data_IF_119905821923
#
_entry.id   IF_119905821923
#
_cell.length_a   1.000
_cell.length_b   1.000
_cell.length_c   1.000
_cell.angle_alpha   90.00
_cell.angle_beta   90.00
_cell.angle_gamma   90.00
#
_symmetry.space_group_name_H-M   'P 1'
#
loop_
_entity.id
_entity.type
_entity.pdbx_description
1 polymer ?
#
# COMPACT_ATOMS: atom_id res chain seq x y z
N UNK A 1 59.24 -1.03 -1.49
CA UNK A 1 58.27 -1.61 -1.68
C UNK A 1 56.67 -1.36 -0.24
N UNK A 2 57.13 -1.27 1.21
CA UNK A 2 56.17 -1.05 1.65
C UNK A 2 55.51 0.30 1.49
N UNK A 3 56.36 1.46 1.05
CA UNK A 3 55.32 2.53 0.80
C UNK A 3 54.71 2.95 -0.53
N UNK A 4 54.48 2.28 -1.10
CA UNK A 4 53.72 1.99 -2.52
C UNK A 4 52.53 1.53 -1.34
N UNK A 5 52.46 0.46 -1.06
CA UNK A 5 51.22 -0.32 -0.30
C UNK A 5 50.63 0.40 0.47
N UNK A 6 51.17 1.41 0.99
CA UNK A 6 50.41 2.27 1.82
C UNK A 6 49.61 3.43 1.48
N UNK A 7 50.42 3.79 0.44
CA UNK A 7 49.61 4.93 -0.43
C UNK A 7 49.04 4.85 -1.16
N UNK A 8 48.63 3.42 -1.82
CA UNK A 8 47.28 2.45 -2.40
C UNK A 8 46.31 2.55 -1.15
N UNK A 9 46.81 2.41 -0.28
CA UNK A 9 45.65 1.60 1.17
C UNK A 9 45.13 3.31 1.21
N UNK A 10 45.96 4.25 1.37
CA UNK A 10 45.65 6.02 2.32
C UNK A 10 44.72 6.13 0.76
N UNK A 11 44.84 5.87 -0.74
CA UNK A 11 43.65 6.73 -1.85
C UNK A 11 42.89 5.47 -1.68
N UNK A 12 42.37 4.61 -1.28
CA UNK A 12 41.38 3.75 -1.48
C UNK A 12 40.61 3.99 -0.12
N UNK A 13 40.94 4.49 0.82
CA UNK A 13 40.15 5.49 2.44
C UNK A 13 39.86 6.63 2.25
N UNK A 14 39.50 7.13 0.46
CA UNK A 14 38.67 9.09 0.79
C UNK A 14 38.07 8.70 -0.12
N UNK A 15 37.35 7.42 -0.79
CA UNK A 15 35.51 7.91 -1.10
C UNK A 15 35.13 7.68 -0.54
N UNK A 16 34.10 8.58 -0.40
CA UNK A 16 33.11 9.16 0.87
C UNK A 16 31.92 7.30 0.59
N UNK A 17 31.38 7.14 1.56
CA UNK A 17 30.67 6.44 1.60
C UNK A 17 29.43 6.39 0.54
N UNK A 18 28.98 7.51 0.19
CA UNK A 18 27.84 8.52 -0.90
C UNK A 18 28.48 7.27 -2.50
N UNK A 19 29.45 7.99 -2.82
CA UNK A 19 30.24 7.33 -4.11
C UNK A 19 30.65 6.27 -4.02
N UNK A 20 30.49 5.31 -3.12
CA UNK A 20 31.21 3.93 -2.83
C UNK A 20 29.74 2.86 -3.10
N UNK A 21 28.15 4.00 -2.43
CA UNK A 21 27.09 3.50 -2.83
C UNK A 21 26.38 3.63 -4.31
N UNK A 22 26.75 4.62 -4.72
CA UNK A 22 26.42 4.87 -6.23
C UNK A 22 27.38 4.09 -6.91
N UNK A 23 28.07 4.07 -7.09
CA UNK A 23 29.39 3.13 -7.87
C UNK A 23 28.78 2.16 -8.22
N UNK A 24 28.58 1.34 -6.70
CA UNK A 24 27.82 0.29 -6.58
C UNK A 24 26.57 -0.24 -7.26
N UNK A 25 25.51 0.91 -7.07
CA UNK A 25 24.65 1.09 -7.56
C UNK A 25 24.32 0.83 -9.28
N UNK A 26 25.37 1.75 -9.92
CA UNK A 26 25.62 2.01 -11.46
C UNK A 26 25.73 0.42 -11.83
N UNK A 27 26.85 0.26 -11.27
CA UNK A 27 27.43 -1.36 -11.89
C UNK A 27 26.68 -2.37 -11.53
N UNK A 28 25.74 -2.62 -10.90
CA UNK A 28 24.65 -3.44 -10.62
C UNK A 28 23.33 -3.22 -11.20
N UNK A 29 23.03 -1.59 -11.97
CA UNK A 29 22.34 -1.66 -12.94
C UNK A 29 22.41 -2.00 -14.23
N UNK A 30 23.96 -1.61 -14.47
CA UNK A 30 24.56 -2.23 -15.58
C UNK A 30 24.74 -3.75 -16.10
N UNK A 31 24.89 -4.37 -14.82
CA UNK A 31 24.97 -5.54 -14.93
C UNK A 31 23.44 -6.30 -14.95
N UNK A 32 22.32 -5.67 -14.59
CA UNK A 32 20.78 -6.31 -15.04
C UNK A 32 20.70 -5.71 -16.34
N UNK A 33 20.89 -4.66 -16.57
CA UNK A 33 20.53 -4.15 -18.09
C UNK A 33 21.43 -5.27 -19.16
N UNK A 34 22.34 -5.71 -18.81
CA UNK A 34 22.99 -6.54 -19.80
C UNK A 34 21.96 -8.28 -19.91
N UNK A 35 21.62 -8.41 -18.79
CA UNK A 35 21.06 -9.95 -18.72
C UNK A 35 19.43 -9.75 -19.29
N UNK A 36 19.10 -10.69 -20.52
CA UNK A 36 17.87 -10.54 -20.94
C UNK A 36 17.26 -10.94 -19.88
N UNK A 37 16.46 -10.71 -19.41
CA UNK A 37 15.66 -11.28 -18.03
C UNK A 37 14.49 -11.14 -18.21
N UNK A 38 13.24 -12.04 -18.26
CA UNK A 38 12.33 -11.95 -18.62
C UNK A 38 11.37 -11.90 -17.52
N UNK A 39 10.79 -12.00 -16.57
CA UNK A 39 9.97 -12.22 -15.82
C UNK A 39 8.28 -12.49 -16.13
N UNK A 40 7.84 -14.01 -16.01
CA UNK A 40 6.85 -14.17 -16.13
C UNK A 40 5.81 -13.98 -14.77
N UNK A 41 4.88 -13.31 -15.58
CA UNK A 41 3.97 -12.89 -14.86
C UNK A 41 2.50 -13.32 -14.58
N UNK A 42 2.15 -13.86 -13.80
CA UNK A 42 0.78 -14.93 -13.70
C UNK A 42 -0.53 -14.20 -13.61
N UNK A 43 -1.46 -14.27 -14.50
CA UNK A 43 -3.14 -14.04 -14.31
C UNK A 43 -3.37 -13.76 -12.81
N UNK A 44 -3.29 -14.68 -11.56
CA UNK A 44 -3.33 -14.51 -10.49
C UNK A 44 -2.56 -13.25 -9.83
N UNK A 45 -1.32 -13.14 -10.91
CA UNK A 45 -0.45 -12.26 -9.51
C UNK A 45 -1.16 -10.83 -10.37
N UNK A 46 -1.59 -10.83 -12.26
CA UNK A 46 -2.19 -9.21 -12.06
C UNK A 46 -3.31 -8.91 -12.05
N UNK A 47 -4.69 -10.12 -11.50
CA UNK A 47 -5.54 -9.41 -10.32
C UNK A 47 -4.88 -8.65 -8.78
N UNK A 48 -3.99 -9.50 -8.16
CA UNK A 48 -3.77 -9.08 -7.51
C UNK A 48 -3.52 -7.72 -7.51
N UNK A 49 -2.44 -7.36 -8.40
CA UNK A 49 -2.08 -5.90 -8.47
C UNK A 49 -2.71 -5.06 -8.93
N UNK A 50 -3.84 -5.19 -10.04
CA UNK A 50 -5.33 -4.74 -9.58
C UNK A 50 -6.43 -4.14 -8.67
N UNK A 51 -6.45 -5.47 -7.96
CA UNK A 51 -7.27 -5.20 -6.74
C UNK A 51 -6.44 -4.25 -5.31
N UNK A 52 -5.08 -4.42 -5.29
CA UNK A 52 -4.45 -3.64 -4.66
C UNK A 52 -4.39 -2.43 -4.97
N UNK A 53 -4.22 -1.89 -6.51
CA UNK A 53 -4.27 -0.75 -6.86
C UNK A 53 -5.59 0.09 -6.65
N UNK A 54 -6.75 -0.72 -7.07
CA UNK A 54 -7.78 -0.04 -6.82
C UNK A 54 -8.60 -0.21 -5.30
N UNK A 55 -8.07 -0.96 -4.24
CA UNK A 55 -8.12 -0.82 -3.06
C UNK A 55 -7.60 0.47 -2.43
N UNK A 56 -6.01 0.46 -3.01
CA UNK A 56 -4.94 1.87 -2.49
C UNK A 56 -5.53 3.53 -2.95
N UNK A 57 -6.11 3.32 -4.25
CA UNK A 57 -7.17 4.35 -4.95
C UNK A 57 -8.07 4.49 -3.93
N UNK A 58 -9.02 3.62 -3.73
CA UNK A 58 -10.07 4.11 -2.94
C UNK A 58 -9.83 4.69 -2.02
N UNK A 59 -8.93 4.05 -0.88
CA UNK A 59 -8.67 4.22 0.39
C UNK A 59 -7.83 5.73 -0.06
N UNK A 60 -7.14 6.40 -0.76
CA UNK A 60 -6.87 7.91 -0.52
C UNK A 60 -7.75 8.58 -1.10
N UNK A 61 -8.96 8.22 -1.36
CA UNK A 61 -10.02 9.19 -2.12
C UNK A 61 -10.34 9.80 -0.95
N UNK A 62 -10.55 11.16 -1.15
CA UNK A 62 -10.95 12.70 -0.17
C UNK A 62 -12.87 12.41 -0.18
N UNK A 63 -13.44 12.45 0.70
CA UNK A 63 -14.62 12.63 0.41
C UNK A 63 -14.95 14.16 1.07
N UNK A 64 -15.84 15.05 0.29
CA UNK A 64 -15.67 16.30 0.44
C UNK A 64 -17.32 16.17 1.48
N UNK A 65 -17.17 17.11 2.68
CA UNK A 65 -18.38 16.88 3.61
C UNK A 65 -18.48 18.68 3.52
N UNK A 66 -20.07 18.82 4.31
CA UNK A 66 -20.26 20.35 4.38
C UNK A 66 -19.30 20.94 5.20
N UNK A 67 -18.94 22.15 5.05
CA UNK A 67 -18.10 23.01 5.93
C UNK A 67 -18.69 23.41 7.20
N UNK A 68 -20.09 23.69 6.67
CA UNK A 68 -21.07 24.11 7.67
C UNK A 68 -22.66 23.37 7.96
N UNK A 69 -22.95 23.18 9.19
CA UNK A 69 -23.91 22.73 9.19
C UNK A 69 -23.60 20.94 9.98
N UNK A 70 -24.34 19.75 9.14
CA UNK A 70 -24.30 18.74 9.90
C UNK A 70 -23.02 17.74 9.31
N UNK A 71 -22.28 18.34 8.28
CA UNK A 71 -21.01 17.68 8.11
C UNK A 71 -21.17 16.66 7.03
N UNK A 72 -22.74 16.62 6.28
CA UNK A 72 -23.36 15.65 5.48
C UNK A 72 -22.17 15.48 3.84
N UNK A 73 -22.00 14.45 3.38
CA UNK A 73 -21.42 14.07 2.20
C UNK A 73 -21.91 15.11 0.71
N UNK A 74 -21.38 15.98 0.89
CA UNK A 74 -21.97 16.88 -0.29
C UNK A 74 -22.06 16.55 -1.56
N UNK A 75 -21.27 15.21 -1.88
CA UNK A 75 -20.77 14.39 -3.10
C UNK A 75 -21.08 13.60 -3.26
N UNK A 76 -21.43 12.57 -4.28
CA UNK A 76 -20.50 11.15 -3.95
C UNK A 76 -19.36 11.10 -4.10
N UNK A 77 -18.26 10.62 -3.64
CA UNK A 77 -17.04 10.21 -3.70
C UNK A 77 -16.75 9.70 -5.27
N UNK A 78 -15.54 10.31 -6.32
CA UNK A 78 -15.74 9.29 -7.03
C UNK A 78 -14.02 9.07 -7.37
N UNK A 79 -14.17 8.08 -7.03
CA UNK A 79 -12.36 7.65 -6.52
C UNK A 79 -11.36 7.67 -7.99
N UNK A 80 -10.41 7.57 -7.24
CA UNK A 80 -8.99 7.79 -8.71
C UNK A 80 -8.87 6.74 -8.97
N UNK A 81 -8.93 6.92 -10.87
CA UNK A 81 -9.15 5.64 -11.28
C UNK A 81 -7.41 5.40 -11.29
N UNK A 82 -7.54 3.89 -10.94
CA UNK A 82 -6.23 3.28 -10.62
C UNK A 82 -5.36 3.02 -11.74
N UNK A 83 -5.50 3.44 -13.21
CA UNK A 83 -4.69 3.10 -13.78
C UNK A 83 -3.50 3.52 -13.72
N UNK A 84 -2.69 4.51 -13.54
CA UNK A 84 -1.43 4.92 -13.04
C UNK A 84 -0.68 4.20 -11.86
N UNK A 85 -1.10 3.65 -11.12
CA UNK A 85 -1.01 3.09 -9.67
C UNK A 85 -0.76 1.75 -10.28
N UNK A 86 -1.49 0.76 -10.78
CA UNK A 86 -1.90 -0.39 -11.94
C UNK A 86 -0.31 -0.52 -12.75
N UNK A 87 -0.01 0.54 -13.37
CA UNK A 87 1.11 0.78 -14.43
C UNK A 87 2.00 0.45 -13.48
N UNK A 88 2.19 1.29 -12.19
CA UNK A 88 3.46 1.56 -11.31
C UNK A 88 3.95 -0.03 -11.05
N UNK A 89 2.89 -0.73 -10.05
CA UNK A 89 2.67 -1.45 -9.50
C UNK A 89 3.28 -2.40 -10.48
N UNK A 90 2.54 -3.10 -11.77
CA UNK A 90 2.78 -3.94 -12.54
C UNK A 90 4.46 -3.84 -13.25
N UNK A 91 5.04 -2.85 -12.70
CA UNK A 91 6.34 -2.31 -13.13
C UNK A 91 7.42 -2.95 -12.37
N UNK A 92 6.80 -2.77 -10.91
CA UNK A 92 7.45 -3.43 -9.73
C UNK A 92 7.90 -4.77 -9.44
N UNK A 93 6.33 -5.68 -10.10
CA UNK A 93 6.10 -7.12 -9.95
C UNK A 93 7.12 -7.62 -11.09
N UNK A 94 7.07 -6.49 -12.20
CA UNK A 94 8.07 -7.29 -12.96
C UNK A 94 9.66 -7.04 -12.92
N UNK A 95 9.82 -6.09 -12.78
CA UNK A 95 11.27 -5.89 -12.06
C UNK A 95 12.17 -6.39 -10.73
N UNK A 96 10.96 -6.49 -9.81
CA UNK A 96 11.87 -6.98 -8.36
C UNK A 96 12.06 -8.37 -8.07
N UNK A 97 11.19 -9.66 -9.30
CA UNK A 97 12.28 -10.64 -9.37
C UNK A 97 13.44 -10.38 -9.99
N UNK A 98 13.60 -10.10 -11.36
CA UNK A 98 15.06 -9.35 -11.70
C UNK A 98 16.22 -8.99 -10.71
N UNK A 99 15.91 -8.18 -10.03
CA UNK A 99 17.04 -7.73 -8.94
C UNK A 99 16.76 -8.78 -7.89
N UNK A 100 16.12 -9.81 -7.28
CA UNK A 100 16.32 -11.00 -6.81
C UNK A 100 16.72 -12.21 -7.18
N UNK A 101 17.32 -12.29 -8.63
CA UNK A 101 17.93 -12.91 -9.22
C UNK A 101 16.74 -14.35 -9.54
N UNK A 102 15.71 -14.02 -9.83
CA UNK A 102 14.33 -15.19 -9.77
C UNK A 102 13.74 -14.45 -11.30
N UNK A 103 12.80 -16.00 -11.58
CA UNK A 103 12.41 -15.79 -12.80
C UNK A 103 10.94 -15.73 -13.06
N UNK A 104 10.68 -15.90 -11.44
CA UNK A 104 9.10 -15.73 -11.14
C UNK A 104 8.37 -14.94 -10.51
N UNK A 105 7.41 -14.40 -10.07
CA UNK A 105 7.10 -13.60 -8.65
C UNK A 105 6.77 -14.36 -7.88
N UNK A 106 7.58 -14.58 -6.73
CA UNK A 106 8.17 -14.93 -5.54
C UNK A 106 7.09 -14.33 -4.20
N UNK A 107 6.79 -15.53 -3.45
CA UNK A 107 7.18 -14.53 -1.66
C UNK A 107 7.01 -13.04 -1.54
N UNK A 108 8.19 -13.06 -1.44
CA UNK A 108 9.26 -11.93 -1.34
C UNK A 108 8.49 -10.46 -2.06
N UNK A 109 8.80 -11.03 -3.87
CA UNK A 109 8.31 -9.84 -4.41
C UNK A 109 6.80 -9.53 -3.95
N UNK A 110 5.85 -10.31 -3.83
CA UNK A 110 4.21 -9.80 -3.07
C UNK A 110 4.35 -9.55 -1.70
N UNK A 111 5.25 -9.92 -0.76
CA UNK A 111 5.46 -9.19 0.29
C UNK A 111 6.22 -7.41 0.34
N UNK A 112 6.87 -7.52 -0.54
CA UNK A 112 7.18 -6.38 -0.97
C UNK A 112 6.23 -5.39 -1.81
N UNK A 113 4.91 -5.68 -2.58
CA UNK A 113 3.69 -5.14 -3.05
C UNK A 113 3.40 -4.83 -1.96
N UNK A 114 3.12 -5.47 -0.88
CA UNK A 114 1.88 -5.40 0.13
C UNK A 114 2.58 -4.17 0.94
N UNK A 115 4.03 -4.32 1.24
CA UNK A 115 4.87 -3.14 1.98
C UNK A 115 4.71 -1.39 1.06
N UNK A 116 4.58 -1.49 -0.10
CA UNK A 116 4.62 -0.35 -0.56
C UNK A 116 2.74 0.18 -1.14
N UNK A 117 2.29 -0.56 -0.80
CA UNK A 117 0.89 -0.53 -0.91
C UNK A 117 0.50 -0.07 0.15
N UNK A 118 0.72 -0.45 1.70
CA UNK A 118 0.85 -0.02 2.73
C UNK A 118 1.00 1.28 3.08
N UNK A 119 2.71 1.85 2.44
CA UNK A 119 3.26 2.92 2.48
C UNK A 119 2.45 4.22 1.68
N UNK A 120 2.09 3.85 0.84
CA UNK A 120 1.13 4.58 -0.01
C UNK A 120 -0.14 5.16 0.45
N UNK A 121 -0.61 4.05 1.27
CA UNK A 121 -1.67 4.51 2.03
C UNK A 121 -1.78 5.22 3.59
N UNK A 122 -0.75 5.40 4.13
CA UNK A 122 -0.36 5.39 4.91
C UNK A 122 -1.15 4.97 5.75
N UNK A 123 -0.36 4.15 6.81
CA UNK A 123 -0.47 2.79 7.98
C UNK A 123 -1.47 3.51 9.15
N UNK A 124 -0.74 4.78 9.35
CA UNK A 124 -1.29 5.23 11.03
C UNK A 124 -2.53 5.91 10.43
N UNK A 125 -3.21 6.08 8.90
CA UNK A 125 -4.79 6.47 9.14
C UNK A 125 -5.59 5.96 9.76
N UNK A 126 -6.55 6.23 10.46
CA UNK A 126 -7.76 6.09 10.77
C UNK A 126 -8.35 4.97 10.04
N UNK A 127 -8.62 5.14 8.86
CA UNK A 127 -8.94 4.48 7.24
C UNK A 127 -8.45 3.52 7.47
N UNK A 128 -7.17 3.30 7.44
CA UNK A 128 -6.30 1.77 6.98
C UNK A 128 -6.71 0.81 8.34
N UNK A 129 -6.53 1.31 9.87
CA UNK A 129 -6.62 0.80 11.01
C UNK A 129 -8.23 0.26 10.90
N UNK A 130 -9.48 0.83 10.43
CA UNK A 130 -10.43 0.30 10.47
C UNK A 130 -10.89 -0.64 9.27
N UNK A 131 -10.09 -0.40 8.24
CA UNK A 131 -10.35 -1.49 6.89
C UNK A 131 -9.00 -2.69 7.46
N UNK A 132 -8.19 -3.12 8.61
CA UNK A 132 -7.93 -4.05 8.59
C UNK A 132 -8.08 -4.60 9.59
N UNK A 133 -8.79 -4.18 11.08
CA UNK A 133 -9.84 -4.54 11.91
C UNK A 133 -11.20 -5.04 11.24
N UNK A 134 -11.28 -4.45 10.10
CA UNK A 134 -12.79 -5.30 9.69
C UNK A 134 -12.86 -6.44 8.10
N UNK A 135 -11.19 -6.18 8.20
CA UNK A 135 -10.83 -7.85 7.80
C UNK A 135 -10.84 -9.27 8.37
N UNK A 136 -11.08 -8.78 9.54
CA UNK A 136 -10.91 -10.15 10.58
C UNK A 136 -12.49 -10.65 10.73
N UNK A 137 -13.53 -9.71 10.28
CA UNK A 137 -14.91 -9.91 10.37
C UNK A 137 -15.85 -8.97 10.50
N UNK A 138 -17.04 -9.17 11.51
CA UNK A 138 -18.01 -8.84 11.74
C UNK A 138 -18.18 -7.97 12.87
N UNK A 139 -18.38 -6.29 13.22
CA UNK A 139 -17.87 -5.52 14.10
C UNK A 139 -19.46 -4.95 14.60
N UNK A 140 -19.48 -4.82 16.27
CA UNK A 140 -20.35 -3.66 16.50
C UNK A 140 -19.73 -2.39 16.07
N UNK A 141 -20.22 -1.14 16.01
CA UNK A 141 -19.74 -0.34 16.14
C UNK A 141 -19.13 -0.01 17.61
N UNK A 142 -19.18 -0.10 18.28
CA UNK A 142 -18.82 -0.20 20.31
C UNK A 142 -17.26 -1.42 20.24
N UNK A 143 -16.98 -1.99 19.54
CA UNK A 143 -16.17 -2.67 19.12
C UNK A 143 -15.19 -1.93 18.65
N UNK A 144 -15.79 -1.62 17.51
CA UNK A 144 -14.73 -0.49 16.97
C UNK A 144 -13.95 0.25 17.75
N UNK A 145 -14.67 0.81 18.48
CA UNK A 145 -14.28 1.94 19.48
C UNK A 145 -13.49 1.75 20.39
N UNK A 146 -13.34 0.80 20.42
CA UNK A 146 -12.44 -0.18 21.80
C UNK A 146 -11.43 -0.52 21.03
N UNK A 147 -11.54 -1.33 20.12
CA UNK A 147 -10.19 -1.74 19.15
C UNK A 147 -9.26 -0.77 19.20
N UNK A 148 -9.84 0.43 18.52
CA UNK A 148 -9.31 1.53 17.63
C UNK A 148 -8.64 2.73 18.11
N UNK A 149 -9.48 2.91 19.46
CA UNK A 149 -9.72 3.94 20.71
C UNK A 149 -10.21 5.51 20.05
N UNK A 150 -11.00 5.01 18.66
CA UNK A 150 -11.24 6.74 18.46
C UNK A 150 -12.43 6.96 18.82
N UNK A 151 -12.90 8.35 18.57
CA UNK A 151 -14.12 8.74 19.39
C UNK A 151 -15.65 8.59 18.53
N UNK A 152 -16.77 7.97 19.25
CA UNK A 152 -17.79 7.50 18.10
C UNK A 152 -17.94 8.46 17.25
N UNK A 153 -18.06 9.64 17.21
CA UNK A 153 -18.20 10.71 16.39
C UNK A 153 -17.80 10.50 15.04
N UNK A 154 -16.50 10.15 15.12
CA UNK A 154 -15.02 10.25 14.26
C UNK A 154 -15.39 8.83 13.73
N UNK A 155 -15.31 7.79 14.40
CA UNK A 155 -15.87 6.44 13.94
C UNK A 155 -16.82 6.47 13.12
N UNK A 156 -17.97 7.41 13.32
CA UNK A 156 -19.69 7.11 12.10
C UNK A 156 -19.18 7.85 11.14
N UNK A 157 -18.24 9.09 10.91
CA UNK A 157 -17.39 9.69 9.70
C UNK A 157 -17.36 8.84 8.81
N UNK A 158 -15.82 8.30 9.33
CA UNK A 158 -15.13 6.93 8.75
C UNK A 158 -15.85 5.94 8.23
N UNK A 159 -16.72 5.51 8.86
CA UNK A 159 -17.25 4.48 8.25
C UNK A 159 -19.05 4.53 7.15
N UNK A 160 -19.12 6.21 7.27
CA UNK A 160 -20.54 6.67 6.53
C UNK A 160 -18.75 7.16 5.53
N UNK A 161 -17.39 7.23 5.22
CA UNK A 161 -16.99 7.61 4.26
C UNK A 161 -16.59 6.08 3.04
N UNK A 162 -16.28 5.69 4.48
CA UNK A 162 -15.91 3.94 3.61
C UNK A 162 -17.13 3.46 2.98
N UNK A 163 -18.48 3.92 3.54
CA UNK A 163 -19.90 3.34 2.73
C UNK A 163 -19.58 3.84 0.99
N UNK A 164 -19.64 5.25 1.19
CA UNK A 164 -19.59 5.91 0.10
C UNK A 164 -18.98 5.62 -0.63
N UNK A 165 -17.72 5.32 -0.12
CA UNK A 165 -16.58 4.45 -1.26
C UNK A 165 -16.72 3.28 -1.95
N UNK A 166 -17.78 2.69 -1.58
CA UNK A 166 -18.39 1.10 -1.56
C UNK A 166 -17.08 0.35 -1.41
N UNK A 167 -16.85 0.45 -0.18
CA UNK A 167 -15.74 -0.56 0.82
C UNK A 167 -16.66 -1.05 1.57
N UNK A 168 -17.30 -0.92 2.19
CA UNK A 168 -18.11 -1.26 3.54
C UNK A 168 -19.37 -1.33 2.94
N UNK A 169 -20.35 -2.57 3.11
CA UNK A 169 -21.63 -2.77 3.81
C UNK A 169 -21.98 -3.05 5.12
N UNK A 170 -23.14 -2.96 5.49
CA UNK A 170 -23.78 -2.52 6.67
C UNK A 170 -24.74 -3.81 6.38
N UNK A 171 -25.04 -4.61 7.43
CA UNK A 171 -25.66 -5.77 7.54
C UNK A 171 -27.27 -5.18 8.44
N UNK A 172 -28.45 -4.73 7.78
CA UNK A 172 -29.43 -4.45 8.40
C UNK A 172 -30.41 -6.06 8.98
N UNK A 173 -29.45 -6.87 9.81
CA UNK A 173 -30.72 -7.86 9.33
C UNK A 173 -31.77 -7.63 10.30
N UNK A 174 -32.59 -8.77 9.35
CA UNK A 174 -34.34 -8.96 10.23
C UNK A 174 -34.24 -8.61 11.79
N UNK A 175 -34.77 -7.77 12.27
CA UNK A 175 -35.18 -7.56 13.63
C UNK A 175 -33.82 -7.51 14.62
N UNK A 176 -32.87 -6.55 13.71
CA UNK A 176 -31.30 -5.81 14.57
C UNK A 176 -32.00 -4.67 15.03
N UNK A 177 -31.79 -4.65 16.77
CA UNK A 177 -31.99 -3.40 17.42
C UNK A 177 -30.59 -2.42 16.99
N UNK A 178 -30.80 -0.92 17.25
CA UNK A 178 -29.81 -0.39 17.11
C UNK A 178 -28.22 -1.02 17.64
N UNK A 179 -27.62 -1.16 16.71
CA UNK A 179 -25.98 -2.24 16.91
C UNK A 179 -25.71 -2.77 15.98
N UNK A 180 -26.33 -2.51 14.47
CA UNK A 180 -26.15 -3.13 13.20
C UNK A 180 -24.43 -3.56 13.21
N UNK A 181 -24.63 -4.61 12.74
CA UNK A 181 -23.53 -5.02 12.64
C UNK A 181 -22.75 -4.93 11.42
N UNK A 182 -21.24 -4.10 11.32
CA UNK A 182 -20.79 -4.00 9.80
C UNK A 182 -20.03 -4.78 9.19
N UNK A 183 -19.84 -5.12 7.93
CA UNK A 183 -18.92 -5.85 7.37
C UNK A 183 -18.22 -5.66 6.13
N UNK A 184 -17.31 -5.85 5.87
CA UNK A 184 -16.92 -5.96 4.17
C UNK A 184 -17.57 -6.55 3.56
N UNK A 185 -17.51 -5.39 2.13
CA UNK A 185 -17.82 -6.41 0.63
C UNK A 185 -17.15 -7.31 0.21
#
# INVERSE_FOLDING_TARGET
>A
MMQRSLQIAQSQASVSPEIAVMAAGKGFISHLMQKEMTTVVDMKTQDTVIQLATLAAQMRTKVDRETYGRGEITFSPVSEIPTRLIGQLSKLVQCAPIILGETNVSQKVLKLLFKVIRDIVDPTSIRFRLCTDLCEGEFLPSELVQSTGISVNTLKRELEDLRALGMLAINNGPGSRPGTKISRF
#
